data_IF_029637780944
#
_entry.id   IF_029637780944
#
_cell.length_a   1.000
_cell.length_b   1.000
_cell.length_c   1.000
_cell.angle_alpha   90.00
_cell.angle_beta   90.00
_cell.angle_gamma   90.00
#
_symmetry.space_group_name_H-M   'P 1'
#
loop_
_entity.id
_entity.type
_entity.pdbx_description
1 polymer ?
#
# COMPACT_ATOMS: atom_id res chain seq x y z
N UNK A 1 30.31 53.73 -44.88
CA UNK A 1 30.89 53.38 -43.62
C UNK A 1 30.44 54.36 -42.27
N UNK A 2 29.80 53.56 -41.11
CA UNK A 2 29.49 52.37 -41.14
C UNK A 2 28.56 52.65 -39.66
N UNK A 3 27.27 52.02 -39.85
CA UNK A 3 25.89 52.07 -39.11
C UNK A 3 26.69 51.04 -37.61
N UNK A 4 26.69 51.70 -36.65
CA UNK A 4 26.67 50.67 -35.40
C UNK A 4 26.04 51.03 -34.59
N UNK A 5 24.94 51.37 -34.72
CA UNK A 5 23.69 51.03 -33.54
C UNK A 5 23.12 50.14 -33.21
N UNK A 6 22.70 49.99 -32.03
CA UNK A 6 21.95 48.84 -31.55
C UNK A 6 22.63 47.71 -31.83
N UNK A 7 23.47 47.41 -31.81
CA UNK A 7 23.94 45.67 -31.06
C UNK A 7 24.86 45.79 -29.68
N UNK A 8 23.85 45.48 -28.66
CA UNK A 8 24.00 44.47 -27.71
C UNK A 8 23.08 44.15 -26.37
N UNK A 9 21.59 44.62 -26.37
CA UNK A 9 20.86 44.86 -25.51
C UNK A 9 19.42 43.64 -25.37
N UNK A 10 19.59 43.00 -26.14
CA UNK A 10 18.76 41.55 -26.42
C UNK A 10 19.22 40.01 -26.32
N UNK A 11 20.05 40.01 -25.28
CA UNK A 11 20.59 38.65 -24.61
C UNK A 11 19.89 38.01 -23.48
N UNK A 12 18.66 38.11 -22.93
CA UNK A 12 18.45 38.08 -21.92
C UNK A 12 17.47 37.36 -21.31
N UNK A 13 16.48 37.02 -21.96
CA UNK A 13 14.91 36.45 -22.08
C UNK A 13 14.76 35.09 -22.97
N UNK A 14 15.17 33.83 -23.24
CA UNK A 14 14.70 32.71 -23.22
C UNK A 14 15.89 31.81 -22.67
N UNK A 15 15.61 30.75 -22.19
CA UNK A 15 14.50 29.35 -22.14
C UNK A 15 14.88 28.83 -20.87
N UNK A 16 14.59 29.46 -19.50
CA UNK A 16 13.62 28.84 -18.52
C UNK A 16 12.21 27.98 -18.89
N UNK A 17 12.26 27.48 -20.37
CA UNK A 17 11.42 26.13 -20.13
C UNK A 17 12.03 25.46 -19.56
N UNK A 18 11.64 25.53 -18.06
CA UNK A 18 12.04 23.81 -17.42
C UNK A 18 11.05 23.05 -17.93
N UNK A 19 12.28 21.74 -17.94
CA UNK A 19 11.52 20.48 -17.75
C UNK A 19 10.61 19.78 -16.80
N UNK A 20 9.73 20.31 -17.05
CA UNK A 20 8.44 20.08 -16.00
C UNK A 20 7.88 18.93 -16.28
N UNK A 21 8.53 17.75 -17.04
CA UNK A 21 7.53 16.25 -17.04
C UNK A 21 6.69 16.65 -16.00
N UNK A 22 5.64 16.25 -16.80
CA UNK A 22 4.14 15.43 -15.93
C UNK A 22 4.26 14.97 -15.05
N UNK A 23 3.85 15.86 -13.40
CA UNK A 23 3.89 15.38 -12.11
C UNK A 23 3.88 13.76 -11.75
N UNK A 24 4.66 13.39 -11.34
CA UNK A 24 5.27 11.72 -11.22
C UNK A 24 3.89 11.55 -9.94
N UNK A 25 3.56 10.44 -10.22
CA UNK A 25 2.41 9.83 -9.58
C UNK A 25 2.80 9.68 -8.10
N UNK A 26 2.27 10.43 -7.16
CA UNK A 26 2.84 10.28 -5.80
C UNK A 26 2.78 8.79 -5.24
N UNK A 27 3.42 7.80 -5.77
CA UNK A 27 3.66 6.12 -5.10
C UNK A 27 4.27 6.19 -3.62
N UNK A 28 3.63 6.15 -2.73
CA UNK A 28 4.13 5.67 -1.58
C UNK A 28 4.03 4.16 -1.07
N UNK A 29 5.32 4.07 0.22
CA UNK A 29 5.48 3.14 1.11
C UNK A 29 4.45 3.36 2.12
N UNK A 30 3.74 2.17 2.33
CA UNK A 30 2.88 2.00 3.55
C UNK A 30 3.24 1.02 4.34
N UNK A 31 3.29 0.95 5.52
CA UNK A 31 3.18 -0.23 6.37
C UNK A 31 2.18 -0.32 6.93
N UNK A 32 1.64 -2.01 7.74
CA UNK A 32 0.46 -1.84 8.55
C UNK A 32 -0.07 -3.06 8.80
N UNK A 33 -0.95 -3.04 9.95
CA UNK A 33 -1.52 -4.58 10.13
C UNK A 33 -3.07 -4.61 9.70
N UNK A 34 -3.33 -6.31 9.92
CA UNK A 34 -4.75 -5.95 9.64
C UNK A 34 -5.19 -6.55 10.65
N UNK A 35 -6.64 -6.12 11.31
CA UNK A 35 -7.16 -7.03 12.13
C UNK A 35 -8.96 -7.07 11.94
N UNK A 36 -9.36 -8.75 12.48
CA UNK A 36 -10.82 -8.94 12.01
C UNK A 36 -11.36 -9.69 13.50
N UNK A 37 -12.46 -9.05 13.44
CA UNK A 37 -13.16 -8.90 14.89
C UNK A 37 -12.46 -8.71 16.11
N UNK A 38 -11.18 -7.82 15.98
CA UNK A 38 -10.38 -7.82 17.41
C UNK A 38 -8.98 -8.44 17.46
N UNK A 39 -8.81 -9.48 16.65
CA UNK A 39 -7.92 -10.01 16.58
C UNK A 39 -7.07 -9.67 15.38
N UNK A 40 -6.01 -9.71 15.38
CA UNK A 40 -4.40 -9.54 14.61
C UNK A 40 -4.20 -10.79 13.41
N UNK A 41 -4.35 -10.18 12.04
CA UNK A 41 -4.28 -11.43 11.19
C UNK A 41 -2.83 -11.59 11.34
N UNK A 42 -2.32 -12.46 11.52
CA UNK A 42 -0.95 -13.11 11.02
C UNK A 42 -0.26 -13.85 9.82
N UNK A 43 -1.23 -13.62 8.84
CA UNK A 43 -1.24 -14.56 7.81
C UNK A 43 -2.20 -13.74 6.54
N UNK A 44 -1.56 -13.75 4.77
CA UNK A 44 -2.92 -13.96 4.08
C UNK A 44 -2.03 -12.71 3.28
N UNK A 45 -3.38 -12.41 2.40
CA UNK A 45 -2.64 -11.19 1.57
C UNK A 45 -3.60 -10.12 1.37
N UNK A 46 -3.18 -8.74 1.49
CA UNK A 46 -4.36 -7.68 1.39
C UNK A 46 -4.07 -6.59 0.44
N UNK A 47 -5.11 -6.49 -0.06
CA UNK A 47 -5.26 -5.77 -1.48
C UNK A 47 -6.03 -4.14 -1.35
N UNK A 48 -5.43 -3.21 -1.94
CA UNK A 48 -5.95 -1.72 -1.88
C UNK A 48 -6.65 -1.40 -2.80
N UNK A 49 -7.39 -1.34 -3.55
CA UNK A 49 -8.22 -0.74 -4.67
C UNK A 49 -8.35 0.94 -4.57
N UNK A 50 -7.71 1.80 -5.36
CA UNK A 50 -7.92 3.35 -5.27
C UNK A 50 -9.57 3.66 -6.08
N UNK A 51 -10.15 4.88 -5.73
CA UNK A 51 -10.93 5.20 -6.57
C UNK A 51 -10.85 5.27 -8.39
N UNK A 52 -9.77 5.76 -8.49
CA UNK A 52 -9.05 5.70 -10.01
C UNK A 52 -8.77 4.40 -10.38
N UNK A 53 -8.95 3.29 -9.82
CA UNK A 53 -8.42 2.13 -10.43
C UNK A 53 -7.35 1.46 -9.88
N UNK A 54 -6.44 2.35 -9.53
CA UNK A 54 -5.07 2.09 -8.74
C UNK A 54 -4.80 0.91 -7.82
N UNK A 55 -4.17 -0.19 -7.79
CA UNK A 55 -4.23 -1.06 -6.91
C UNK A 55 -2.92 -1.47 -6.31
N UNK A 56 -2.60 -1.84 -5.22
CA UNK A 56 -1.30 -2.23 -4.82
C UNK A 56 -1.77 -3.64 -3.64
N UNK A 57 -0.74 -4.43 -3.42
CA UNK A 57 -1.52 -5.73 -2.90
C UNK A 57 -0.01 -6.17 -1.95
N UNK A 58 -0.17 -6.59 -0.90
CA UNK A 58 1.01 -6.96 0.09
C UNK A 58 0.14 -8.00 0.53
N UNK A 59 1.31 -8.99 0.96
CA UNK A 59 1.31 -10.50 2.21
C UNK A 59 1.80 -9.80 3.33
N UNK A 60 0.62 -10.76 4.50
CA UNK A 60 0.72 -10.30 5.47
C UNK A 60 2.13 -11.02 6.50
N UNK A 61 2.73 -10.32 6.98
CA UNK A 61 4.14 -11.53 7.90
C UNK A 61 3.19 -12.09 8.66
N UNK A 62 4.25 -13.14 9.30
CA UNK A 62 4.00 -14.01 10.87
C UNK A 62 3.93 -12.94 11.72
N UNK A 63 4.33 -11.76 11.85
CA UNK A 63 4.13 -10.80 13.23
C UNK A 63 2.91 -9.99 13.00
N UNK A 64 1.68 -10.19 11.65
CA UNK A 64 1.31 -9.29 11.32
C UNK A 64 0.83 -8.02 11.04
N UNK A 65 2.07 -7.79 10.64
CA UNK A 65 2.70 -6.72 9.63
C UNK A 65 2.47 -6.76 8.34
N UNK A 66 2.25 -5.89 7.61
CA UNK A 66 2.84 -5.99 5.94
C UNK A 66 3.52 -4.79 5.52
N UNK A 67 3.91 -4.47 4.02
CA UNK A 67 4.41 -3.33 3.90
C UNK A 67 4.39 -3.72 2.10
N UNK A 68 3.41 -2.64 2.02
CA UNK A 68 2.87 -2.14 0.87
C UNK A 68 3.44 -1.17 -0.17
N UNK A 69 3.99 -0.94 -1.02
CA UNK A 69 4.61 -0.63 -1.99
C UNK A 69 3.55 0.41 -3.27
N UNK A 70 3.89 1.51 -3.78
CA UNK A 70 2.94 1.98 -4.92
C UNK A 70 1.66 2.41 -4.60
N UNK A 71 1.78 2.36 -3.30
CA UNK A 71 -0.02 3.08 -3.23
C UNK A 71 0.20 4.54 -3.26
N UNK A 72 -0.96 4.67 -3.91
CA UNK A 72 -1.55 6.34 -3.82
C UNK A 72 -2.29 6.81 -2.59
N UNK A 73 -2.03 8.44 -2.53
CA UNK A 73 -2.66 8.74 -1.01
C UNK A 73 -4.25 8.63 -1.06
N UNK A 74 -5.15 8.80 -0.01
CA UNK A 74 -6.31 9.12 -0.09
C UNK A 74 -7.27 7.36 0.58
N UNK A 75 -8.57 7.49 0.61
CA UNK A 75 -9.82 6.74 0.85
C UNK A 75 -9.64 5.38 -0.26
N UNK A 76 -8.99 4.24 0.25
CA UNK A 76 -9.64 2.95 -0.61
C UNK A 76 -9.75 1.49 -0.02
N UNK A 77 -10.61 1.15 -0.98
CA UNK A 77 -11.03 -0.53 -0.78
C UNK A 77 -10.45 -1.60 -0.27
N UNK A 78 -10.33 -2.12 0.70
CA UNK A 78 -9.40 -3.42 0.96
C UNK A 78 -9.93 -4.31 0.39
N UNK A 79 -9.42 -5.81 -0.05
CA UNK A 79 -9.95 -6.94 0.20
C UNK A 79 -8.67 -7.78 0.98
N UNK A 80 -8.95 -8.17 1.56
CA UNK A 80 -8.18 -9.80 2.18
C UNK A 80 -8.62 -11.05 1.44
N UNK A 81 -7.41 -11.95 1.68
CA UNK A 81 -7.65 -12.92 0.99
C UNK A 81 -7.12 -13.62 1.88
N UNK A 82 -7.05 -15.27 2.16
CA UNK A 82 -7.34 -15.93 3.30
C UNK A 82 -5.55 -16.58 2.89
N UNK A 83 -4.79 -16.66 3.62
CA UNK A 83 -2.87 -16.93 3.18
C UNK A 83 -3.09 -18.29 4.10
N UNK A 84 -2.00 -19.52 3.91
CA UNK A 84 -1.78 -20.40 4.41
C UNK A 84 -1.16 -20.04 6.15
N UNK A 85 -1.55 -20.59 7.39
CA UNK A 85 -1.26 -20.51 8.40
C UNK A 85 0.09 -20.71 8.28
N UNK A 86 1.12 -19.99 8.21
CA UNK A 86 2.46 -20.53 9.18
C UNK A 86 2.16 -20.99 10.48
N UNK A 87 2.14 -22.52 10.59
CA UNK A 87 2.54 -23.54 11.71
C UNK A 87 4.09 -22.52 11.76
N UNK A 88 4.03 -22.24 13.07
CA UNK A 88 5.32 -22.04 13.82
C UNK A 88 6.23 -23.02 13.67
N UNK A 89 7.31 -23.18 13.13
CA UNK A 89 8.15 -24.60 13.27
C UNK A 89 8.18 -24.47 15.02
N UNK A 90 7.97 -25.53 14.75
CA UNK A 90 8.21 -25.99 16.99
C UNK A 90 10.03 -26.46 16.95
N UNK A 91 10.73 -25.65 17.75
CA UNK A 91 11.61 -25.80 18.26
C UNK A 91 10.95 -27.30 19.68
N UNK A 92 11.84 -27.91 19.82
CA UNK A 92 11.40 -29.27 20.42
C UNK A 92 10.62 -29.96 20.20
N UNK A 93 11.44 -31.66 19.73
CA UNK A 93 10.29 -32.62 19.72
C UNK A 93 9.72 -32.93 20.45
N UNK A 94 8.25 -33.99 19.96
CA UNK A 94 7.18 -34.37 20.92
C UNK A 94 6.53 -34.65 19.88
N UNK A 95 5.91 -35.89 19.22
CA UNK A 95 4.56 -36.31 18.57
C UNK A 95 3.77 -35.92 19.54
N UNK A 96 2.88 -34.73 19.21
CA UNK A 96 1.38 -35.03 19.64
C UNK A 96 0.65 -32.92 19.33
N UNK A 97 0.02 -33.51 18.73
CA UNK A 97 -1.03 -32.67 17.66
C UNK A 97 -1.25 -31.26 18.27
N UNK A 98 -0.44 -30.36 17.98
CA UNK A 98 -0.34 -28.67 18.75
C UNK A 98 -1.35 -28.52 18.42
N UNK A 99 -2.43 -27.86 18.62
CA UNK A 99 -3.36 -27.06 18.55
C UNK A 99 -3.01 -25.76 17.99
N UNK A 100 -2.97 -25.88 16.58
CA UNK A 100 -2.59 -24.15 16.12
C UNK A 100 -3.40 -23.91 15.92
N UNK A 101 -2.57 -22.47 15.78
CA UNK A 101 -2.95 -20.99 15.96
C UNK A 101 -4.42 -20.93 15.28
N UNK A 102 -5.55 -21.03 15.86
CA UNK A 102 -6.59 -21.07 15.45
C UNK A 102 -6.80 -19.48 14.18
N UNK A 103 -6.68 -20.68 13.31
CA UNK A 103 -6.43 -20.08 11.97
C UNK A 103 -8.13 -19.18 12.15
N UNK A 104 -8.05 -17.65 11.93
CA UNK A 104 -9.48 -16.71 11.94
C UNK A 104 -10.17 -17.13 10.74
N UNK A 105 -11.11 -17.45 10.81
CA UNK A 105 -11.71 -17.68 9.34
C UNK A 105 -12.26 -16.72 9.07
N UNK A 106 -11.63 -15.94 8.03
CA UNK A 106 -12.02 -14.32 7.33
C UNK A 106 -13.30 -14.75 6.59
N UNK A 107 -14.25 -14.55 6.56
CA UNK A 107 -15.53 -14.90 5.37
C UNK A 107 -15.31 -14.11 3.40
N UNK A 108 -15.80 -14.92 3.07
CA UNK A 108 -14.88 -14.57 1.69
C UNK A 108 -15.34 -13.54 0.75
N UNK A 109 -16.41 -12.61 1.66
CA UNK A 109 -17.03 -11.30 1.44
C UNK A 109 -15.76 -10.48 1.41
N UNK A 110 -14.63 -10.86 2.08
CA UNK A 110 -14.06 -9.51 2.02
C UNK A 110 -12.58 -9.81 0.99
N UNK A 111 -12.52 -11.29 0.27
CA UNK A 111 -11.81 -11.47 -0.97
C UNK A 111 -11.90 -10.19 -2.24
N UNK A 112 -13.33 -9.57 -1.83
CA UNK A 112 -13.46 -8.32 -2.93
C UNK A 112 -13.41 -7.03 -2.54
N UNK A 113 -12.80 -6.11 -3.22
CA UNK A 113 -12.78 -4.82 -2.40
C UNK A 113 -13.99 -3.91 -2.37
N UNK A 114 -14.88 -4.46 -3.71
CA UNK A 114 -16.51 -4.20 -3.80
C UNK A 114 -17.45 -4.61 -2.29
N UNK A 115 -17.25 -6.35 -2.28
CA UNK A 115 -18.28 -6.46 -1.23
C UNK A 115 -17.65 -6.38 0.51
N UNK A 116 -16.50 -6.31 0.43
CA UNK A 116 -15.83 -6.71 1.58
C UNK A 116 -16.59 -5.53 2.69
N UNK A 117 -16.77 -4.03 2.15
CA UNK A 117 -17.51 -2.63 3.22
C UNK A 117 -16.09 -2.56 4.28
N UNK A 118 -14.99 -2.40 3.55
CA UNK A 118 -13.68 -2.65 4.27
C UNK A 118 -12.91 -1.42 3.41
N UNK A 119 -12.58 -0.02 4.17
CA UNK A 119 -12.18 0.88 3.90
C UNK A 119 -10.75 1.61 4.61
N UNK A 120 -9.78 1.95 3.91
CA UNK A 120 -8.81 2.89 4.52
C UNK A 120 -8.09 3.94 3.80
N UNK A 121 -7.73 4.88 4.74
CA UNK A 121 -7.40 6.31 4.33
C UNK A 121 -5.67 6.12 4.38
N UNK A 122 -4.95 6.31 3.57
CA UNK A 122 -3.55 6.77 3.30
C UNK A 122 -3.09 7.54 3.23
N UNK A 123 -2.11 7.61 4.12
CA UNK A 123 -1.75 9.38 4.35
C UNK A 123 -1.06 9.65 3.35
N UNK A 124 -1.04 11.41 2.92
CA UNK A 124 -0.13 11.65 1.93
C UNK A 124 1.31 11.70 1.92
N UNK A 125 1.77 11.47 3.09
CA UNK A 125 3.72 11.10 3.65
C UNK A 125 3.98 9.38 3.18
N UNK A 126 2.22 8.74 3.68
CA UNK A 126 2.69 7.02 3.78
C UNK A 126 2.93 7.19 5.02
N UNK A 127 3.60 6.15 5.32
CA UNK A 127 3.22 5.11 6.68
C UNK A 127 3.13 4.65 7.45
N UNK A 128 2.39 4.56 8.56
CA UNK A 128 1.61 3.67 9.51
C UNK A 128 0.27 3.42 9.05
N UNK A 129 -0.46 2.61 8.79
CA UNK A 129 -2.20 2.14 8.83
C UNK A 129 -2.62 0.82 9.58
N UNK A 130 -3.65 0.75 9.87
CA UNK A 130 -4.29 -0.35 10.59
C UNK A 130 -5.67 -0.18 9.83
N UNK A 131 -6.09 -1.66 9.24
CA UNK A 131 -7.13 -1.88 8.54
C UNK A 131 -7.70 -2.86 9.39
N UNK A 132 -9.10 -2.47 9.35
CA UNK A 132 -10.53 -3.22 10.65
C UNK A 132 -10.96 -3.94 9.19
N UNK A 133 -10.89 -5.60 8.89
CA UNK A 133 -12.76 -5.73 8.46
C UNK A 133 -13.68 -5.61 9.54
N UNK A 134 -14.38 -4.99 8.96
CA UNK A 134 -15.74 -5.51 10.02
C UNK A 134 -17.48 -6.22 9.26
#
# INVERSE_FOLDING_TARGET
MTLKTVAVMVATLTLLAGCGGPPKKKMLTVTGTVTYKGQQLKSGVIKFLAPNGDFATATINSDGKFIMTEVVPGEQKVAYVGGPVSVGSSDTGTRGGGAGATAVAVPAKFNDPQTSGATVTVPESGGEVTVALN
#
